data_IF_720890362537
#
_entry.id   IF_720890362537
#
_cell.length_a   1.000
_cell.length_b   1.000
_cell.length_c   1.000
_cell.angle_alpha   90.00
_cell.angle_beta   90.00
_cell.angle_gamma   90.00
#
_symmetry.space_group_name_H-M   'P 1'
#
loop_
_entity.id
_entity.type
_entity.pdbx_description
1 polymer ?
#
# COMPACT_ATOMS: atom_id res chain seq x y z
N UNK A 1 -29.77 -13.52 0.62
CA UNK A 1 -28.83 -12.69 0.37
C UNK A 1 -28.86 -11.22 0.27
N UNK A 2 -27.71 -10.74 0.47
CA UNK A 2 -27.63 -9.56 0.92
C UNK A 2 -28.14 -8.24 0.19
N UNK A 3 -28.22 -8.69 -1.18
CA UNK A 3 -28.81 -7.33 -2.16
C UNK A 3 -30.86 -7.70 -1.73
N UNK A 4 -30.96 -8.45 -0.89
CA UNK A 4 -32.46 -8.68 -0.64
C UNK A 4 -32.74 -7.79 0.24
N UNK A 5 -31.91 -7.32 1.27
CA UNK A 5 -31.96 -6.40 2.74
C UNK A 5 -31.95 -5.20 2.18
N UNK A 6 -32.62 -4.27 2.66
CA UNK A 6 -32.00 -2.67 2.70
C UNK A 6 -31.18 -2.24 2.90
N UNK A 7 -30.24 -1.48 1.82
CA UNK A 7 -28.61 -0.92 1.83
C UNK A 7 -28.77 -0.54 3.70
N UNK A 8 -27.91 -0.70 4.28
CA UNK A 8 -28.03 -0.31 5.51
C UNK A 8 -27.77 1.31 6.04
N UNK A 9 -26.74 2.07 5.22
CA UNK A 9 -26.24 3.44 5.19
C UNK A 9 -27.78 4.46 4.92
N UNK A 10 -28.46 5.10 5.59
CA UNK A 10 -29.38 6.15 5.23
C UNK A 10 -28.47 7.04 3.86
N UNK A 11 -28.98 6.98 2.84
CA UNK A 11 -28.06 8.06 2.17
C UNK A 11 -28.78 9.20 1.56
N UNK A 12 -29.38 9.51 2.41
CA UNK A 12 -30.52 10.75 2.33
C UNK A 12 -29.63 12.15 1.06
N UNK A 13 -28.39 11.93 1.07
CA UNK A 13 -27.53 12.76 0.35
C UNK A 13 -26.65 12.37 -0.48
N UNK A 14 -27.05 10.81 -0.57
CA UNK A 14 -26.39 10.05 -2.16
C UNK A 14 -24.40 9.48 -2.13
N UNK A 15 -24.02 10.10 -1.14
CA UNK A 15 -22.75 10.05 -0.39
C UNK A 15 -22.06 8.11 -0.98
N UNK A 16 -23.08 7.50 -0.87
CA UNK A 16 -22.99 6.56 -0.60
C UNK A 16 -23.79 5.52 -1.68
N UNK A 17 -23.50 6.04 -2.56
CA UNK A 17 -24.90 5.90 -4.03
C UNK A 17 -23.96 4.36 -5.00
N UNK A 18 -22.92 4.17 -4.88
CA UNK A 18 -21.86 3.37 -5.55
C UNK A 18 -22.07 2.33 -4.62
N UNK A 19 -22.03 2.32 -3.12
CA UNK A 19 -21.75 0.75 -2.12
C UNK A 19 -23.58 0.50 -2.56
N UNK A 20 -24.66 1.08 -2.25
CA UNK A 20 -26.17 1.05 -2.29
C UNK A 20 -26.27 0.71 -4.10
N UNK A 21 -25.55 0.88 -5.25
CA UNK A 21 -25.68 -0.02 -6.20
C UNK A 21 -25.11 -1.48 -6.36
N UNK A 22 -23.67 -1.41 -5.71
CA UNK A 22 -23.53 -2.55 -5.81
C UNK A 22 -23.95 -3.80 -4.87
N UNK A 23 -24.28 -3.16 -3.95
CA UNK A 23 -25.40 -4.04 -2.54
C UNK A 23 -26.55 -4.38 -3.36
N UNK A 24 -27.59 -4.05 -3.67
CA UNK A 24 -28.34 -4.08 -4.77
C UNK A 24 -28.48 -5.13 -6.24
N UNK A 25 -27.41 -5.10 -6.67
CA UNK A 25 -26.37 -5.68 -7.62
C UNK A 25 -25.75 -6.97 -7.08
N UNK A 26 -26.04 -7.19 -5.78
CA UNK A 26 -25.76 -8.56 -5.35
C UNK A 26 -24.20 -8.60 -5.41
N UNK A 27 -23.31 -8.17 -5.95
CA UNK A 27 -21.69 -7.80 -5.87
C UNK A 27 -21.80 -8.17 -4.23
N UNK A 28 -21.65 -8.05 -3.50
CA UNK A 28 -21.83 -7.91 -2.38
C UNK A 28 -22.03 -9.54 -1.51
N UNK A 29 -22.70 -9.92 -2.12
CA UNK A 29 -23.59 -11.46 -1.52
C UNK A 29 -22.86 -12.59 -1.00
N UNK A 30 -21.41 -12.85 -1.55
CA UNK A 30 -20.46 -13.67 -1.07
C UNK A 30 -19.75 -13.66 -0.05
N UNK A 31 -19.22 -12.22 0.11
CA UNK A 31 -18.73 -12.13 1.49
C UNK A 31 -18.83 -12.33 2.71
N UNK A 32 -17.67 -12.55 3.34
CA UNK A 32 -18.53 -12.66 5.03
C UNK A 32 -19.07 -12.18 5.97
N UNK A 33 -19.59 -11.99 6.72
CA UNK A 33 -20.31 -11.27 7.81
C UNK A 33 -19.28 -11.29 8.58
N UNK A 34 -18.00 -11.52 8.65
CA UNK A 34 -16.96 -11.18 9.33
C UNK A 34 -15.99 -9.76 8.22
N UNK A 35 -16.36 -9.90 7.64
CA UNK A 35 -15.50 -8.91 6.20
C UNK A 35 -15.68 -7.45 6.87
N UNK A 36 -14.23 -6.84 6.83
CA UNK A 36 -14.30 -5.18 7.37
C UNK A 36 -15.64 -4.19 6.59
N UNK A 37 -15.38 -4.09 5.49
CA UNK A 37 -16.73 -3.67 4.38
C UNK A 37 -17.76 -3.74 4.50
N UNK A 38 -18.08 -4.93 5.23
CA UNK A 38 -19.34 -5.32 5.37
C UNK A 38 -19.85 -4.69 6.93
N UNK A 39 -19.19 -5.06 7.99
CA UNK A 39 -19.11 -4.43 9.32
C UNK A 39 -19.09 -2.77 9.31
N UNK A 40 -18.47 -2.22 8.40
CA UNK A 40 -18.70 -0.70 8.15
C UNK A 40 -19.67 -0.51 7.73
N UNK A 41 -20.23 -1.34 6.49
CA UNK A 41 -21.49 -0.91 6.16
C UNK A 41 -22.70 -0.54 6.89
N UNK A 42 -22.68 -2.13 7.78
CA UNK A 42 -23.40 -2.28 8.97
C UNK A 42 -23.54 -1.46 10.13
N UNK A 43 -22.57 -0.80 10.23
CA UNK A 43 -22.27 -0.23 11.34
C UNK A 43 -21.56 -0.70 12.36
N UNK A 44 -20.86 -1.74 12.69
CA UNK A 44 -21.13 -2.65 13.21
C UNK A 44 -19.26 -3.28 13.52
N UNK A 45 -18.28 -2.28 13.11
CA UNK A 45 -17.00 -2.16 12.76
C UNK A 45 -16.20 -1.41 13.96
N UNK A 46 -15.74 -2.34 15.17
CA UNK A 46 -15.50 -1.91 16.54
C UNK A 46 -14.13 -2.04 16.45
N UNK A 47 -13.18 -2.73 15.79
CA UNK A 47 -11.91 -3.08 15.97
C UNK A 47 -11.43 -4.05 14.89
N UNK A 48 -10.80 -4.01 14.28
CA UNK A 48 -9.44 -4.91 13.01
C UNK A 48 -8.03 -5.40 13.98
N UNK A 49 -7.41 -5.92 13.04
CA UNK A 49 -6.05 -6.27 13.55
C UNK A 49 -4.76 -5.44 13.23
N UNK A 50 -5.03 -4.47 12.02
CA UNK A 50 -3.95 -3.23 12.42
C UNK A 50 -4.51 -1.67 13.45
N UNK A 51 -5.53 -1.64 14.09
CA UNK A 51 -6.08 -0.85 14.39
C UNK A 51 -5.20 0.43 15.36
N UNK A 52 -4.85 -0.57 16.34
CA UNK A 52 -3.69 -0.07 17.29
C UNK A 52 -2.49 0.59 16.39
N UNK A 53 -1.72 -0.42 15.59
CA UNK A 53 -0.83 0.25 14.48
C UNK A 53 -1.15 1.44 14.30
N UNK A 54 -2.30 1.43 13.30
CA UNK A 54 -2.53 2.80 12.28
C UNK A 54 -2.86 3.61 13.24
N UNK A 55 -3.46 3.57 14.61
CA UNK A 55 -3.52 4.46 15.53
C UNK A 55 -2.03 5.25 15.80
N UNK A 56 -1.31 4.95 15.99
CA UNK A 56 0.36 4.90 16.52
C UNK A 56 1.14 5.44 15.48
N UNK A 57 0.24 5.59 14.39
CA UNK A 57 1.51 5.25 12.83
C UNK A 57 1.43 7.25 12.53
N UNK A 58 0.91 8.22 13.00
CA UNK A 58 0.37 9.61 12.72
C UNK A 58 -0.30 10.10 13.66
N UNK A 59 0.06 11.61 13.81
CA UNK A 59 -0.93 12.49 15.50
C UNK A 59 -2.47 12.86 14.47
N UNK A 60 -3.32 11.99 14.38
CA UNK A 60 -4.70 12.52 13.89
C UNK A 60 -4.59 14.36 14.21
N UNK A 61 -4.53 14.15 12.79
CA UNK A 61 -4.24 15.81 11.89
C UNK A 61 -6.00 16.46 12.07
N UNK A 62 -6.60 15.73 11.50
CA UNK A 62 -8.14 16.14 11.80
C UNK A 62 -9.30 16.25 13.26
N UNK A 63 -7.97 15.39 14.04
CA UNK A 63 -8.60 15.45 15.21
C UNK A 63 -9.97 14.70 15.91
N UNK A 64 -10.26 13.89 14.99
CA UNK A 64 -11.09 12.77 14.54
C UNK A 64 -10.80 11.79 16.06
N UNK A 65 -9.66 11.28 16.32
CA UNK A 65 -9.20 10.70 17.39
C UNK A 65 -9.47 11.20 18.57
N UNK A 66 -10.41 10.83 19.46
CA UNK A 66 -10.54 11.31 21.05
C UNK A 66 -9.46 11.34 22.00
N UNK A 67 -9.45 11.81 23.23
CA UNK A 67 -7.98 11.50 23.67
C UNK A 67 -8.05 10.41 24.70
N UNK A 68 -6.67 9.40 24.33
CA UNK A 68 -6.86 7.98 24.69
C UNK A 68 -7.21 7.12 23.76
N UNK A 69 -7.62 7.71 22.23
CA UNK A 69 -7.27 6.41 21.04
C UNK A 69 -8.94 5.94 21.54
N UNK A 70 -9.98 6.71 21.48
CA UNK A 70 -11.26 6.43 21.31
C UNK A 70 -11.36 7.29 20.30
N UNK A 71 -12.26 6.10 19.21
CA UNK A 71 -12.68 6.32 18.08
C UNK A 71 -14.29 6.27 17.82
N UNK A 72 -14.85 7.43 17.39
CA UNK A 72 -16.39 7.31 17.13
C UNK A 72 -16.54 6.21 15.98
N UNK A 73 -16.40 4.97 16.84
CA UNK A 73 -16.87 3.76 14.89
C UNK A 73 -18.21 4.45 13.99
N UNK A 74 -18.91 5.27 14.66
CA UNK A 74 -19.58 5.62 13.77
C UNK A 74 -19.74 6.76 12.26
N UNK A 75 -18.83 7.47 12.84
CA UNK A 75 -17.85 8.90 12.21
C UNK A 75 -17.58 7.83 11.78
N UNK A 76 -16.58 7.06 11.90
CA UNK A 76 -15.45 6.07 11.34
C UNK A 76 -15.80 5.50 10.22
N UNK A 77 -17.03 4.73 10.65
CA UNK A 77 -17.34 3.61 9.56
C UNK A 77 -18.20 4.64 8.52
N UNK A 78 -18.81 5.47 8.48
CA UNK A 78 -19.70 6.99 7.93
C UNK A 78 -18.39 7.10 6.47
N UNK A 79 -17.63 7.71 7.42
CA UNK A 79 -16.15 8.43 6.61
C UNK A 79 -15.73 7.25 5.93
N UNK A 80 -15.12 5.92 6.50
CA UNK A 80 -14.61 4.86 5.46
C UNK A 80 -15.37 4.69 4.54
N UNK A 81 -16.46 4.67 4.88
CA UNK A 81 -17.87 4.13 3.48
C UNK A 81 -18.08 4.91 2.42
N UNK A 82 -18.27 6.14 3.01
CA UNK A 82 -17.96 7.33 1.83
C UNK A 82 -16.95 7.52 0.87
N UNK A 83 -15.46 7.48 1.34
CA UNK A 83 -15.01 7.62 0.73
C UNK A 83 -14.31 6.48 0.30
N UNK A 84 -14.60 5.38 0.36
CA UNK A 84 -14.44 4.21 -0.58
C UNK A 84 -15.30 4.02 -1.65
N UNK A 85 -17.01 4.41 -1.09
CA UNK A 85 -17.78 4.17 -2.78
C UNK A 85 -17.31 5.64 -3.47
N UNK A 86 -16.92 6.57 -3.32
CA UNK A 86 -16.55 7.68 -4.19
C UNK A 86 -15.61 7.28 -5.26
N UNK A 87 -14.21 6.51 -4.04
CA UNK A 87 -13.20 5.60 -5.03
C UNK A 87 -13.00 4.53 -5.84
N UNK A 88 -14.45 3.83 -5.47
CA UNK A 88 -14.60 3.06 -6.36
C UNK A 88 -15.72 2.96 -7.86
N UNK A 89 -16.16 4.21 -7.56
CA UNK A 89 -16.85 5.09 -8.33
C UNK A 89 -16.38 5.48 -9.57
N UNK A 90 -15.25 6.49 -8.85
CA UNK A 90 -14.28 7.29 -10.00
C UNK A 90 -13.14 6.02 -10.66
N UNK A 91 -13.17 4.95 -9.83
CA UNK A 91 -12.02 4.01 -10.54
C UNK A 91 -12.27 3.10 -11.80
N UNK A 92 -13.78 2.85 -11.15
CA UNK A 92 -15.27 2.59 -12.88
C UNK A 92 -15.35 3.23 -13.70
N UNK A 93 -14.68 4.55 -13.03
CA UNK A 93 -14.68 5.69 -14.70
C UNK A 93 -13.89 5.37 -15.51
N UNK A 94 -12.54 5.29 -14.73
CA UNK A 94 -11.35 4.87 -15.44
C UNK A 94 -11.52 3.24 -15.99
N UNK A 95 -11.47 2.26 -14.97
CA UNK A 95 -10.95 1.15 -16.18
C UNK A 95 -11.73 0.45 -15.99
N UNK A 96 -13.75 0.83 -16.19
CA UNK A 96 -14.56 0.38 -16.88
C UNK A 96 -15.31 -0.49 -15.93
N UNK A 97 -16.76 -0.81 -15.71
CA UNK A 97 -17.57 -1.72 -15.56
C UNK A 97 -17.06 -2.87 -14.57
N UNK A 98 -16.39 -3.93 -15.99
CA UNK A 98 -16.29 -5.37 -15.54
C UNK A 98 -15.22 -5.57 -15.16
N UNK A 99 -13.92 -5.11 -15.24
CA UNK A 99 -12.67 -4.64 -14.22
C UNK A 99 -12.85 -4.80 -13.12
N UNK A 100 -13.94 -3.86 -12.42
CA UNK A 100 -14.63 -3.47 -11.41
C UNK A 100 -15.42 -4.08 -10.33
N UNK A 101 -16.14 -4.66 -11.46
CA UNK A 101 -17.35 -5.78 -11.09
C UNK A 101 -16.50 -6.99 -10.36
N UNK A 102 -15.36 -7.31 -11.33
CA UNK A 102 -14.52 -8.13 -10.76
C UNK A 102 -13.69 -7.98 -9.81
N UNK A 103 -13.08 -6.71 -9.66
CA UNK A 103 -11.73 -6.49 -8.72
C UNK A 103 -12.84 -6.46 -7.48
N UNK A 104 -13.83 -6.18 -7.11
CA UNK A 104 -14.79 -6.33 -6.12
C UNK A 104 -15.18 -7.01 -5.42
N UNK A 105 -15.72 -8.44 -6.72
CA UNK A 105 -16.08 -9.76 -6.20
C UNK A 105 -14.92 -10.80 -5.83
N UNK A 106 -13.78 -10.84 -6.45
CA UNK A 106 -12.83 -11.27 -6.46
C UNK A 106 -11.99 -10.96 -5.39
N UNK A 107 -11.61 -10.02 -5.30
CA UNK A 107 -10.17 -9.23 -4.73
C UNK A 107 -10.63 -8.52 -3.32
N UNK A 108 -11.57 -7.53 -3.63
CA UNK A 108 -11.89 -7.01 -2.50
C UNK A 108 -12.70 -7.62 -1.88
N UNK A 109 -13.11 -8.89 -1.63
CA UNK A 109 -14.29 -9.70 -0.76
C UNK A 109 -12.82 -10.89 -0.08
N UNK A 110 -11.83 -10.71 -0.48
CA UNK A 110 -10.66 -11.34 0.58
C UNK A 110 -10.83 -12.55 0.59
N UNK A 111 -11.24 -13.43 0.02
CA UNK A 111 -11.65 -15.00 0.10
C UNK A 111 -13.25 -14.83 0.54
N UNK A 112 -13.59 -14.31 0.42
CA UNK A 112 -15.35 -14.44 0.54
C UNK A 112 -16.14 -14.51 1.78
N UNK A 113 -16.54 -15.97 1.87
CA UNK A 113 -16.93 -16.35 2.85
C UNK A 113 -15.73 -16.77 4.26
N UNK A 114 -14.23 -17.14 3.26
CA UNK A 114 -12.96 -17.51 4.01
C UNK A 114 -12.23 -16.16 4.14
N UNK A 115 -12.63 -15.41 4.46
CA UNK A 115 -12.60 -13.94 4.91
C UNK A 115 -10.87 -13.57 4.87
N UNK A 116 -10.43 -12.96 4.50
CA UNK A 116 -8.37 -12.69 5.17
C UNK A 116 -8.13 -11.87 4.82
N UNK A 117 -8.62 -11.26 6.45
CA UNK A 117 -8.31 -9.52 6.96
C UNK A 117 -6.91 -9.12 5.95
N UNK A 118 -5.90 -9.69 6.21
CA UNK A 118 -4.69 -9.37 5.55
C UNK A 118 -4.50 -8.68 3.98
N UNK A 119 -5.27 -9.95 2.86
CA UNK A 119 -5.65 -9.94 1.89
C UNK A 119 -6.89 -8.82 1.51
N UNK A 120 -7.68 -8.36 2.52
CA UNK A 120 -8.30 -6.95 1.73
C UNK A 120 -7.84 -5.67 2.06
N UNK A 121 -6.42 -5.91 2.93
CA UNK A 121 -6.05 -4.94 3.13
C UNK A 121 -4.66 -4.44 2.23
N UNK A 122 -4.46 -6.10 1.72
CA UNK A 122 -3.58 -5.70 0.27
C UNK A 122 -4.54 -4.79 -0.91
N UNK A 123 -5.54 -5.33 -0.99
CA UNK A 123 -6.79 -4.56 -1.91
C UNK A 123 -7.18 -3.42 -1.69
N UNK A 124 -7.19 -2.81 -0.16
CA UNK A 124 -7.54 -1.51 0.26
C UNK A 124 -6.07 -0.64 -0.43
N UNK A 125 -4.87 -1.08 -0.12
CA UNK A 125 -3.73 -0.14 -0.45
C UNK A 125 -3.14 0.07 -1.93
N UNK A 126 -4.19 -1.41 -2.93
CA UNK A 126 -3.59 -1.43 -3.88
C UNK A 126 -4.83 0.29 -4.58
N UNK A 127 -6.39 -0.21 -4.11
CA UNK A 127 -7.01 1.57 -4.21
C UNK A 127 -6.30 2.42 -3.93
N UNK A 128 -5.64 2.43 -2.91
CA UNK A 128 -5.62 4.23 -2.35
C UNK A 128 -4.19 4.31 -3.56
N UNK A 129 -3.03 3.62 -4.06
CA UNK A 129 -2.41 4.38 -5.15
C UNK A 129 -3.00 4.08 -6.27
N UNK A 130 -3.76 3.82 -6.99
CA UNK A 130 -4.43 3.71 -7.92
C UNK A 130 -5.46 4.84 -8.10
N UNK A 131 -5.98 5.24 -7.03
CA UNK A 131 -6.80 6.78 -6.93
C UNK A 131 -5.78 7.67 -6.76
N UNK A 132 -4.63 7.53 -6.07
CA UNK A 132 -4.10 8.57 -6.34
C UNK A 132 -3.15 9.52 -7.88
N UNK A 133 -3.29 7.95 -8.66
CA UNK A 133 -2.90 8.31 -10.20
C UNK A 133 -3.52 8.86 -11.16
N UNK A 134 -5.20 8.31 -10.79
CA UNK A 134 -6.28 8.58 -11.39
C UNK A 134 -6.84 9.95 -11.08
N UNK A 135 -6.79 10.45 -9.90
CA UNK A 135 -7.59 11.77 -9.53
C UNK A 135 -6.23 13.21 -10.36
N UNK A 136 -5.01 12.80 -10.62
CA UNK A 136 -4.07 13.81 -10.51
C UNK A 136 -3.80 14.05 -12.03
N UNK A 137 -3.93 13.39 -13.19
CA UNK A 137 -3.83 13.26 -14.57
C UNK A 137 -5.22 13.15 -15.29
N UNK A 138 -5.48 14.14 -15.95
CA UNK A 138 -5.85 13.36 -17.56
C UNK A 138 -5.38 12.65 -18.42
N UNK A 139 -5.21 10.69 -17.92
CA UNK A 139 -4.78 9.88 -18.61
C UNK A 139 -4.91 10.00 -19.59
N UNK A 140 -4.37 9.82 -21.12
CA UNK A 140 -4.78 9.17 -22.29
C UNK A 140 -5.74 7.64 -22.37
N UNK A 141 -4.76 7.17 -21.44
CA UNK A 141 -4.97 5.74 -20.97
C UNK A 141 -4.90 4.88 -19.50
N UNK A 142 -5.48 4.17 -19.34
CA UNK A 142 -5.51 3.67 -17.73
C UNK A 142 -5.97 2.22 -18.14
N UNK A 143 -5.26 1.59 -17.61
CA UNK A 143 -5.47 -0.05 -17.94
C UNK A 143 -4.95 -0.94 -16.43
N UNK A 144 -6.12 -1.67 -16.33
CA UNK A 144 -6.25 -2.45 -15.30
C UNK A 144 -5.67 -3.65 -15.15
N UNK A 145 -4.60 -4.61 -14.95
CA UNK A 145 -4.37 -5.53 -14.95
C UNK A 145 -3.54 -5.85 -16.38
N UNK A 146 -2.79 -5.16 -17.03
CA UNK A 146 -2.62 -4.72 -18.67
C UNK A 146 -1.63 -5.91 -18.60
N UNK A 147 -1.85 -6.97 -20.07
CA UNK A 147 -1.09 -7.88 -20.08
C UNK A 147 0.59 -7.46 -20.36
N UNK A 148 1.51 -8.13 -19.52
CA UNK A 148 2.77 -7.48 -20.01
C UNK A 148 3.29 -9.09 -21.07
N UNK A 149 3.46 -9.03 -22.72
CA UNK A 149 3.93 -9.92 -23.21
C UNK A 149 4.96 -9.97 -23.26
N UNK A 150 5.78 -9.65 -22.41
CA UNK A 150 7.94 -9.75 -22.30
C UNK A 150 7.91 -10.81 -21.41
N UNK A 151 6.91 -11.26 -20.42
CA UNK A 151 7.31 -12.18 -18.99
C UNK A 151 6.77 -13.38 -19.63
N UNK A 152 7.74 -14.44 -19.04
CA UNK A 152 7.22 -15.85 -19.23
C UNK A 152 6.29 -16.07 -18.01
N UNK A 153 5.91 -15.24 -17.54
CA UNK A 153 5.03 -15.10 -16.00
C UNK A 153 3.37 -14.46 -16.43
N UNK A 154 2.21 -15.54 -15.86
CA UNK A 154 1.22 -15.35 -16.19
C UNK A 154 0.76 -13.64 -15.44
N UNK A 155 1.81 -13.56 -14.85
CA UNK A 155 1.03 -11.95 -13.88
C UNK A 155 1.76 -10.80 -14.38
N UNK A 156 0.75 -10.30 -14.34
CA UNK A 156 0.29 -8.17 -14.45
C UNK A 156 0.76 -8.03 -13.51
N UNK A 157 1.55 -6.34 -13.68
CA UNK A 157 1.17 -5.37 -12.59
C UNK A 157 -0.31 -4.57 -12.73
N UNK A 158 -0.56 -4.14 -11.35
CA UNK A 158 -1.50 -3.72 -11.17
C UNK A 158 -2.36 -2.85 -12.04
N UNK A 159 -1.52 -1.81 -12.34
CA UNK A 159 -2.22 -1.37 -13.27
C UNK A 159 -1.23 -0.22 -14.20
N UNK A 160 -1.47 0.28 -15.36
CA UNK A 160 -0.44 0.92 -16.38
C UNK A 160 -1.34 2.13 -16.99
N UNK A 161 -0.71 3.42 -16.50
CA UNK A 161 -1.17 4.65 -17.39
C UNK A 161 -0.48 5.51 -18.30
N UNK A 162 -0.78 5.65 -19.11
CA UNK A 162 -0.53 6.50 -19.87
C UNK A 162 -1.04 7.97 -20.33
N UNK A 163 0.15 8.77 -20.68
CA UNK A 163 -0.43 10.17 -20.19
C UNK A 163 0.57 11.13 -20.86
N UNK A 164 0.53 12.75 -20.96
CA UNK A 164 1.04 13.48 -21.05
C UNK A 164 1.63 14.49 -19.83
N UNK A 165 3.05 14.64 -19.82
CA UNK A 165 3.37 15.73 -18.83
C UNK A 165 4.38 16.88 -18.99
N UNK A 166 4.01 17.85 -19.14
CA UNK A 166 5.01 19.45 -19.33
C UNK A 166 5.81 18.96 -18.05
N UNK A 167 7.21 18.66 -18.95
CA UNK A 167 8.45 18.65 -17.96
C UNK A 167 9.46 19.61 -18.21
N UNK A 168 9.66 20.80 -17.77
CA UNK A 168 10.60 21.54 -17.95
C UNK A 168 10.37 22.07 -19.06
N UNK A 169 9.08 22.51 -19.25
CA UNK A 169 8.24 23.12 -20.47
C UNK A 169 8.09 22.24 -21.80
N UNK A 170 8.63 21.33 -21.95
CA UNK A 170 8.23 20.09 -23.02
C UNK A 170 7.34 19.21 -22.43
N UNK A 171 6.31 18.90 -23.37
CA UNK A 171 5.04 18.13 -23.20
C UNK A 171 5.92 16.49 -24.13
N UNK A 172 5.78 15.89 -22.59
CA UNK A 172 6.39 14.09 -22.99
C UNK A 172 4.89 13.59 -22.53
N UNK A 173 5.35 12.62 -23.75
CA UNK A 173 4.30 11.19 -23.05
C UNK A 173 5.11 10.32 -22.61
N UNK A 174 4.21 10.08 -21.21
CA UNK A 174 4.94 9.18 -20.17
C UNK A 174 3.69 8.01 -19.77
N UNK A 175 4.75 6.50 -19.41
CA UNK A 175 4.04 5.69 -19.30
C UNK A 175 4.28 5.18 -17.52
N UNK A 176 3.26 4.89 -16.77
CA UNK A 176 3.28 4.40 -15.52
C UNK A 176 3.05 2.75 -15.40
N UNK A 177 3.78 2.22 -14.88
CA UNK A 177 3.54 0.62 -14.41
C UNK A 177 3.55 0.56 -12.83
N UNK A 178 2.45 0.31 -12.74
CA UNK A 178 2.65 0.21 -10.91
C UNK A 178 2.10 -1.08 -10.33
N UNK A 179 2.83 -1.55 -9.53
CA UNK A 179 2.45 -2.62 -8.58
C UNK A 179 2.78 -2.33 -7.19
N UNK A 180 1.18 -3.44 -6.46
CA UNK A 180 1.58 -2.51 -4.95
C UNK A 180 2.02 -4.14 -4.50
N UNK A 181 2.36 -3.74 -3.08
CA UNK A 181 2.69 -4.92 -1.97
C UNK A 181 2.01 -4.19 -0.41
N UNK A 182 1.47 -5.18 0.22
CA UNK A 182 1.59 -4.83 1.37
C UNK A 182 2.16 -6.32 2.57
N UNK A 183 2.90 -6.39 3.32
CA UNK A 183 2.91 -7.48 4.25
C UNK A 183 1.90 -7.93 4.93
N UNK A 184 1.56 -9.29 5.63
CA UNK A 184 0.76 -9.72 6.60
C UNK A 184 0.83 -8.89 8.01
N UNK A 185 -0.07 -9.06 8.73
CA UNK A 185 0.05 -7.81 9.75
C UNK A 185 0.62 -9.14 10.80
N UNK A 186 1.52 -8.25 11.45
CA UNK A 186 2.30 -9.34 12.68
C UNK A 186 1.53 -9.95 13.49
N UNK A 187 1.93 -10.77 14.26
CA UNK A 187 0.97 -11.58 15.56
C UNK A 187 1.01 -10.68 16.20
N UNK A 188 -0.02 -10.30 17.27
CA UNK A 188 -0.20 -9.41 18.73
C UNK A 188 0.28 -9.66 19.34
N UNK A 189 1.28 -10.79 19.64
CA UNK A 189 1.96 -11.73 20.84
C UNK A 189 3.08 -11.19 21.72
N UNK A 190 3.36 -9.58 21.21
CA UNK A 190 4.59 -8.73 21.95
C UNK A 190 3.99 -7.33 22.38
N UNK A 191 2.55 -7.14 22.50
CA UNK A 191 2.35 -5.31 22.76
C UNK A 191 3.19 -5.01 24.01
N UNK A 192 3.07 -5.57 24.79
CA UNK A 192 4.08 -5.30 25.96
C UNK A 192 5.36 -5.46 26.07
N UNK A 193 6.41 -6.05 24.99
CA UNK A 193 7.36 -6.86 25.15
C UNK A 193 8.68 -5.49 24.68
N UNK A 194 9.70 -5.83 25.58
CA UNK A 194 10.87 -4.70 24.88
C UNK A 194 11.31 -5.82 23.99
N UNK A 195 10.94 -5.23 22.62
CA UNK A 195 11.73 -5.74 21.41
C UNK A 195 12.67 -4.61 20.64
N UNK A 196 13.92 -5.67 20.37
CA UNK A 196 14.66 -5.34 19.32
C UNK A 196 14.81 -5.61 18.15
N UNK A 197 14.73 -4.64 17.19
CA UNK A 197 14.96 -5.41 15.51
C UNK A 197 16.17 -4.31 14.75
N UNK A 198 17.26 -5.40 14.80
CA UNK A 198 18.45 -4.59 13.86
C UNK A 198 17.83 -4.18 12.25
N UNK A 199 17.94 -2.77 12.01
CA UNK A 199 17.38 -2.12 11.13
C UNK A 199 18.24 -2.27 9.73
N UNK A 200 19.58 -3.46 10.30
CA UNK A 200 20.74 -3.56 8.93
C UNK A 200 20.96 -4.96 8.78
N UNK A 201 21.46 -5.40 7.81
CA UNK A 201 21.57 -6.55 7.28
C UNK A 201 22.78 -7.27 8.41
N UNK A 202 22.21 -8.37 9.20
CA UNK A 202 23.40 -8.79 9.97
C UNK A 202 24.21 -9.94 9.59
N UNK A 203 25.57 -9.91 9.69
CA UNK A 203 26.40 -11.07 9.62
C UNK A 203 25.78 -12.30 10.19
N UNK A 204 26.42 -13.34 9.70
CA UNK A 204 26.24 -14.99 10.24
C UNK A 204 26.92 -14.57 12.02
N UNK A 205 27.43 -14.00 12.15
CA UNK A 205 27.65 -13.91 13.71
C UNK A 205 27.09 -13.09 14.25
N UNK A 206 26.72 -11.66 13.60
CA UNK A 206 26.18 -11.20 13.93
C UNK A 206 24.24 -11.44 14.51
N UNK A 207 24.12 -13.02 13.42
CA UNK A 207 22.73 -13.05 13.74
C UNK A 207 23.34 -14.17 14.93
N UNK A 208 24.17 -14.28 15.35
CA UNK A 208 23.78 -15.47 16.19
C UNK A 208 24.25 -14.65 17.70
N UNK A 209 24.95 -13.45 17.77
CA UNK A 209 25.26 -12.31 18.93
C UNK A 209 24.23 -11.66 19.30
N UNK A 210 23.57 -11.16 18.65
CA UNK A 210 22.68 -10.51 18.97
C UNK A 210 21.39 -11.15 19.54
N UNK A 211 20.62 -12.29 18.96
CA UNK A 211 19.56 -13.08 20.20
C UNK A 211 20.08 -13.36 21.04
N UNK A 212 21.29 -13.73 21.14
CA UNK A 212 21.84 -14.19 22.34
C UNK A 212 21.72 -12.84 23.92
N UNK A 213 22.25 -11.92 22.93
CA UNK A 213 22.18 -10.94 23.90
C UNK A 213 21.37 -10.25 24.45
N UNK A 214 19.80 -10.61 23.62
CA UNK A 214 18.57 -10.07 24.11
C UNK A 214 17.87 -11.26 24.68
N UNK A 215 18.30 -12.89 24.61
CA UNK A 215 17.63 -13.62 25.71
C UNK A 215 18.38 -13.67 27.12
N UNK A 216 19.61 -12.51 27.35
CA UNK A 216 20.69 -12.68 28.68
C UNK A 216 19.80 -11.12 28.80
N UNK A 217 19.22 -10.09 28.36
CA UNK A 217 18.32 -9.17 28.82
C UNK A 217 16.67 -9.15 28.85
N UNK A 218 16.27 -10.03 29.01
CA UNK A 218 14.34 -10.10 28.92
C UNK A 218 14.07 -9.21 27.98
N UNK A 219 14.85 -9.87 26.61
CA UNK A 219 14.67 -8.75 25.55
C UNK A 219 13.96 -9.31 24.14
N UNK A 220 12.85 -9.48 23.57
CA UNK A 220 12.32 -10.41 22.64
C UNK A 220 13.33 -9.57 21.20
N UNK A 221 14.19 -10.43 20.60
CA UNK A 221 14.83 -10.35 19.52
C UNK A 221 13.79 -11.01 17.88
N UNK A 222 13.50 -9.91 17.25
CA UNK A 222 12.95 -9.94 16.23
C UNK A 222 13.81 -9.85 15.14
N UNK A 223 13.91 -10.85 13.99
CA UNK A 223 14.80 -10.77 12.93
C UNK A 223 14.10 -9.64 12.07
N UNK A 224 14.65 -8.73 11.40
CA UNK A 224 14.26 -8.24 10.31
C UNK A 224 13.62 -8.81 9.09
N UNK A 225 12.78 -8.15 8.49
CA UNK A 225 11.51 -8.37 7.44
C UNK A 225 12.32 -8.14 5.60
N UNK A 226 13.82 -8.82 6.03
CA UNK A 226 14.56 -8.85 4.96
C UNK A 226 14.14 -9.64 3.80
N UNK A 227 13.55 -10.65 3.76
CA UNK A 227 13.12 -11.98 3.37
C UNK A 227 11.41 -11.29 2.70
N UNK A 228 10.79 -10.83 3.30
CA UNK A 228 9.42 -10.04 2.69
C UNK A 228 10.26 -8.93 1.84
N UNK A 229 11.31 -8.04 1.68
CA UNK A 229 11.27 -7.00 1.27
C UNK A 229 12.25 -7.72 -0.27
N UNK A 230 13.02 -8.76 -0.36
CA UNK A 230 13.57 -9.67 -0.95
C UNK A 230 12.34 -10.59 -1.87
N UNK A 231 11.27 -10.93 -1.40
CA UNK A 231 10.63 -11.49 -2.18
C UNK A 231 9.56 -10.52 -2.62
N UNK A 232 9.21 -9.06 -2.24
CA UNK A 232 8.29 -7.85 -2.97
C UNK A 232 9.12 -7.41 -4.27
N UNK A 233 10.38 -7.33 -4.03
CA UNK A 233 11.29 -6.98 -5.08
C UNK A 233 11.23 -7.87 -6.60
N UNK A 234 11.52 -9.27 -5.83
CA UNK A 234 11.53 -9.98 -6.91
C UNK A 234 10.19 -10.34 -7.81
N UNK A 235 9.17 -10.40 -6.63
CA UNK A 235 7.71 -10.43 -7.45
C UNK A 235 7.26 -9.27 -8.47
N UNK A 236 7.88 -8.17 -8.04
CA UNK A 236 7.64 -6.54 -8.89
C UNK A 236 8.16 -6.94 -10.00
N UNK A 237 9.64 -7.61 -10.09
CA UNK A 237 10.53 -7.86 -11.38
C UNK A 237 10.34 -8.91 -12.45
N UNK A 238 8.88 -9.67 -11.68
CA UNK A 238 8.79 -10.91 -12.94
C UNK A 238 7.07 -9.86 -13.06
N UNK A 239 6.34 -9.30 -13.18
CA UNK A 239 5.48 -7.96 -13.49
C UNK A 239 5.80 -7.24 -14.50
N UNK A 240 7.28 -6.57 -14.31
CA UNK A 240 7.42 -5.67 -15.08
C UNK A 240 8.11 -5.84 -16.61
N UNK A 241 7.86 -4.90 -17.32
CA UNK A 241 8.66 -5.08 -18.61
C UNK A 241 9.91 -4.58 -18.41
N UNK A 242 11.23 -4.30 -19.26
CA UNK A 242 12.64 -3.40 -19.15
C UNK A 242 12.17 -1.62 -19.61
N UNK A 243 12.36 -0.53 -18.38
CA UNK A 243 11.12 0.40 -18.66
C UNK A 243 12.10 1.05 -20.17
N UNK A 244 11.75 1.36 -20.94
CA UNK A 244 12.17 2.42 -21.74
C UNK A 244 12.45 3.97 -20.99
N UNK A 245 12.81 4.94 -22.07
CA UNK A 245 13.17 6.35 -21.70
C UNK A 245 12.04 7.02 -20.77
N UNK A 246 10.93 7.08 -21.14
CA UNK A 246 9.94 7.72 -20.23
C UNK A 246 8.38 6.62 -19.95
N UNK A 247 9.03 5.29 -19.41
CA UNK A 247 8.53 4.37 -18.72
C UNK A 247 8.88 4.59 -17.25
N UNK A 248 7.57 4.54 -16.04
CA UNK A 248 8.39 4.35 -14.97
C UNK A 248 7.49 3.11 -14.59
N UNK A 249 8.00 1.84 -13.93
CA UNK A 249 7.68 1.01 -13.07
C UNK A 249 8.06 1.08 -11.24
N UNK A 250 7.12 1.42 -10.85
CA UNK A 250 6.94 1.82 -9.46
C UNK A 250 6.91 1.08 -8.82
N UNK A 251 7.08 0.33 -7.61
CA UNK A 251 6.88 -0.42 -6.57
C UNK A 251 6.61 0.28 -5.92
N UNK A 252 5.50 0.51 -5.28
CA UNK A 252 4.93 0.37 -3.93
C UNK A 252 4.76 -0.79 -3.01
N UNK A 253 5.04 -0.03 -1.80
CA UNK A 253 5.01 -0.88 -0.42
C UNK A 253 4.59 -0.16 0.70
N UNK A 254 3.05 -0.71 1.11
CA UNK A 254 2.50 -0.71 2.05
C UNK A 254 3.16 -1.48 3.38
N UNK A 255 4.03 -0.44 4.36
CA UNK A 255 5.10 -1.06 5.30
C UNK A 255 4.06 -0.87 6.75
N UNK A 256 2.60 -0.24 6.89
CA UNK A 256 2.26 0.08 7.88
C UNK A 256 2.10 -0.19 8.96
N UNK A 257 2.04 -2.11 9.03
CA UNK A 257 1.50 -3.03 9.65
C UNK A 257 3.46 -3.69 10.29
N UNK A 258 3.91 -2.62 10.83
CA UNK A 258 5.06 -3.87 11.53
C UNK A 258 4.99 -3.79 12.99
N UNK A 259 6.21 -4.41 13.92
CA UNK A 259 6.54 -4.46 15.33
C UNK A 259 6.70 -2.75 16.32
N UNK A 260 6.83 -1.77 15.43
CA UNK A 260 7.33 -0.40 15.78
C UNK A 260 6.64 0.68 15.31
N UNK A 261 5.41 0.85 15.77
CA UNK A 261 4.53 2.00 14.88
C UNK A 261 5.20 3.70 14.84
N UNK A 262 5.66 4.04 15.50
CA UNK A 262 6.31 5.62 15.99
C UNK A 262 7.87 5.10 15.53
N UNK A 263 8.39 3.96 14.54
CA UNK A 263 9.66 4.30 13.91
C UNK A 263 9.19 3.01 12.74
N UNK A 264 8.08 2.96 12.53
CA UNK A 264 7.64 1.73 11.28
C UNK A 264 8.22 1.56 10.37
N UNK A 265 8.31 2.92 9.56
CA UNK A 265 9.87 2.88 8.69
C UNK A 265 10.85 2.77 8.23
N UNK A 266 10.94 3.18 9.46
CA UNK A 266 12.62 2.97 9.68
C UNK A 266 13.41 1.75 9.38
N UNK A 267 12.68 0.84 9.78
CA UNK A 267 13.21 -1.09 9.35
C UNK A 267 13.32 -1.06 7.76
N UNK A 268 12.58 -0.64 6.96
CA UNK A 268 12.14 -0.83 5.76
C UNK A 268 13.25 0.32 5.18
N UNK A 269 13.25 1.57 5.48
CA UNK A 269 14.35 2.53 5.01
C UNK A 269 15.37 2.07 5.13
N UNK A 270 16.42 1.45 6.64
CA UNK A 270 17.69 1.35 6.75
C UNK A 270 18.08 -0.44 5.77
N UNK A 271 16.97 -1.18 5.65
CA UNK A 271 17.15 -2.16 5.08
C UNK A 271 17.28 -1.93 3.36
N UNK A 272 16.35 -1.18 2.77
CA UNK A 272 16.81 -0.48 1.60
C UNK A 272 17.93 0.14 1.32
N UNK A 273 18.47 1.01 2.33
CA UNK A 273 18.89 2.31 1.79
C UNK A 273 20.55 2.34 2.27
N UNK A 274 21.26 1.68 3.28
CA UNK A 274 22.05 1.57 4.47
C UNK A 274 23.52 1.43 3.67
N UNK A 275 24.46 2.83 4.21
CA UNK A 275 25.45 3.01 3.38
C UNK A 275 26.34 1.94 3.43
N UNK A 276 26.35 0.85 4.30
CA UNK A 276 26.76 -0.23 4.18
C UNK A 276 26.38 -1.91 3.22
N UNK A 277 25.13 -1.71 3.45
CA UNK A 277 24.96 -3.50 2.82
C UNK A 277 23.44 -3.41 2.53
N UNK A 278 22.82 -1.72 2.66
CA UNK A 278 21.50 -1.51 1.88
C UNK A 278 21.06 -2.42 0.70
N UNK A 279 19.82 -2.89 0.37
CA UNK A 279 19.93 -3.89 -0.59
C UNK A 279 19.64 -3.04 -2.09
N UNK A 280 19.24 -1.46 -1.96
CA UNK A 280 18.99 -1.38 -3.27
C UNK A 280 20.27 -0.40 -3.52
N UNK A 281 21.41 0.03 -2.69
CA UNK A 281 22.43 1.19 -2.38
C UNK A 281 23.74 -0.59 -3.11
N UNK A 282 23.77 -1.57 -2.66
CA UNK A 282 24.60 -2.44 -2.28
C UNK A 282 24.39 -4.08 -3.72
N UNK A 283 24.35 -3.85 -4.77
CA UNK A 283 23.78 -4.91 -5.38
C UNK A 283 24.42 -6.14 -5.29
N UNK A 284 25.44 -5.81 -4.83
CA UNK A 284 26.07 -7.52 -4.40
C UNK A 284 26.19 -8.21 -3.33
N UNK A 285 25.63 -7.18 -2.33
CA UNK A 285 25.36 -7.91 -0.84
C UNK A 285 23.13 -8.28 -1.02
N UNK A 286 22.83 -7.16 -2.20
CA UNK A 286 21.61 -8.02 -2.44
C UNK A 286 21.56 -9.14 -3.51
N UNK A 287 22.44 -9.62 -4.02
CA UNK A 287 22.63 -11.07 -4.78
C UNK A 287 23.07 -12.34 -3.25
N UNK A 288 23.30 -12.03 -2.83
CA UNK A 288 24.03 -12.23 -1.82
C UNK A 288 22.81 -13.11 -0.73
N UNK A 289 21.45 -12.27 -1.08
CA UNK A 289 20.54 -12.89 -0.19
C UNK A 289 19.35 -13.15 -0.99
N UNK A 290 19.66 -13.32 -2.41
CA UNK A 290 18.59 -13.87 -3.26
C UNK A 290 17.87 -12.53 -4.53
N UNK A 291 18.18 -11.51 -3.95
CA UNK A 291 17.35 -10.58 -4.76
C UNK A 291 17.88 -10.50 -6.18
N UNK A 292 17.10 -10.99 -6.94
CA UNK A 292 17.21 -10.65 -8.61
C UNK A 292 18.40 -9.84 -9.73
N UNK A 293 18.81 -9.74 -10.30
CA UNK A 293 19.32 -9.09 -11.06
C UNK A 293 18.24 -7.94 -11.97
N UNK A 294 16.99 -8.83 -12.15
CA UNK A 294 15.90 -8.30 -12.88
C UNK A 294 15.19 -6.93 -12.51
N UNK A 295 15.54 -7.08 -11.00
CA UNK A 295 14.82 -5.92 -10.12
C UNK A 295 15.41 -4.49 -10.24
N UNK A 296 16.54 -4.78 -10.57
CA UNK A 296 17.76 -3.58 -10.78
C UNK A 296 17.45 -3.02 -12.09
N UNK A 297 17.14 -3.58 -12.72
CA UNK A 297 16.87 -3.85 -14.43
C UNK A 297 15.56 -2.79 -14.85
N UNK A 298 14.72 -4.04 -14.27
CA UNK A 298 13.18 -3.78 -14.12
C UNK A 298 12.30 -2.43 -13.32
N UNK A 299 12.57 -2.70 -12.03
CA UNK A 299 11.78 -1.23 -11.06
C UNK A 299 12.77 -0.14 -11.46
N UNK A 300 12.03 0.75 -11.64
CA UNK A 300 12.39 2.24 -11.49
C UNK A 300 12.86 2.76 -10.41
N UNK A 301 11.63 2.82 -9.29
CA UNK A 301 11.74 3.10 -8.18
C UNK A 301 10.50 2.21 -7.07
N UNK A 302 11.04 2.64 -5.87
CA UNK A 302 10.34 1.65 -4.89
C UNK A 302 9.89 2.67 -3.84
N UNK A 303 8.83 2.57 -3.16
CA UNK A 303 7.94 3.99 -2.57
C UNK A 303 7.77 2.92 -1.40
N UNK A 304 8.35 3.11 0.12
CA UNK A 304 7.58 2.20 1.23
C UNK A 304 7.08 3.60 2.05
N UNK A 305 5.82 3.48 2.23
CA UNK A 305 4.90 4.13 3.15
C UNK A 305 4.18 3.48 4.29
N UNK A 306 3.73 4.47 5.71
CA UNK A 306 2.94 4.18 6.30
C UNK A 306 1.38 4.89 6.54
N UNK A 307 0.60 3.84 6.24
CA UNK A 307 -0.90 4.50 7.22
C UNK A 307 -1.37 4.73 8.40
N UNK A 308 -1.45 5.96 8.28
CA UNK A 308 -2.76 6.04 9.43
C UNK A 308 -3.91 5.86 9.69
N UNK A 309 -4.51 5.90 10.30
CA UNK A 309 -5.94 5.24 10.71
C UNK A 309 -6.78 6.17 10.15
N UNK A 310 -6.39 7.81 9.67
CA UNK A 310 -7.35 9.24 8.90
C UNK A 310 -6.85 8.42 7.95
N UNK A 311 -5.68 8.01 7.04
CA UNK A 311 -5.47 8.04 5.81
C UNK A 311 -6.13 6.90 5.07
N UNK A 312 -6.74 5.69 6.18
CA UNK A 312 -7.60 4.71 5.78
C UNK A 312 -8.53 4.99 5.70
N UNK A 313 -9.24 5.74 6.53
CA UNK A 313 -10.55 6.65 6.26
C UNK A 313 -11.11 7.32 5.48
N UNK A 314 -10.04 8.42 5.13
CA UNK A 314 -10.10 8.93 3.66
C UNK A 314 -9.61 8.37 2.49
N UNK A 315 -9.22 7.16 2.51
CA UNK A 315 -8.53 6.68 1.46
C UNK A 315 -7.21 7.44 0.49
N UNK A 316 -6.84 8.60 1.26
CA UNK A 316 -6.20 9.44 0.10
C UNK A 316 -4.67 9.59 0.82
N UNK A 317 -3.96 9.19 -0.24
CA UNK A 317 -2.44 8.67 -0.45
C UNK A 317 -1.87 10.33 -0.49
N UNK A 318 -2.55 11.47 -0.98
CA UNK A 318 -2.13 13.17 -0.61
C UNK A 318 -1.60 12.75 0.73
N UNK A 319 -2.14 12.45 2.05
CA UNK A 319 -1.72 12.86 3.34
C UNK A 319 -0.21 12.52 3.47
N UNK A 320 0.30 11.53 2.46
CA UNK A 320 1.83 11.38 2.45
C UNK A 320 2.74 12.04 1.64
N UNK A 321 1.95 12.80 0.70
CA UNK A 321 2.64 14.04 -0.01
C UNK A 321 3.57 14.94 0.33
N UNK A 322 2.62 15.56 0.82
CA UNK A 322 2.88 16.61 1.85
C UNK A 322 4.11 16.86 2.68
N UNK A 323 4.52 15.53 2.99
CA UNK A 323 5.72 15.34 4.02
C UNK A 323 7.00 15.22 3.74
N UNK A 324 7.10 15.32 1.61
CA UNK A 324 8.08 15.07 0.85
C UNK A 324 9.12 16.55 1.01
N UNK A 325 8.64 17.47 1.67
CA UNK A 325 9.83 18.42 2.13
C UNK A 325 11.11 18.17 3.02
N UNK A 326 11.96 18.29 2.62
CA UNK A 326 13.13 18.01 3.26
C UNK A 326 13.26 18.44 4.59
N UNK A 327 12.53 18.34 5.60
CA UNK A 327 12.76 18.42 6.88
C UNK A 327 11.19 18.05 8.04
N UNK A 328 11.44 17.33 8.43
CA UNK A 328 10.79 16.62 9.47
C UNK A 328 9.45 15.53 9.99
N UNK A 329 10.27 14.53 9.96
CA UNK A 329 9.27 13.52 10.67
C UNK A 329 8.93 12.45 9.41
N UNK A 330 9.27 11.49 9.12
CA UNK A 330 9.20 10.50 8.15
C UNK A 330 8.18 9.31 8.49
N UNK A 331 7.10 9.41 6.89
CA UNK A 331 6.11 8.80 7.23
C UNK A 331 6.35 8.03 5.68
N UNK A 332 6.84 7.91 4.49
CA UNK A 332 6.96 8.12 3.44
C UNK A 332 8.43 8.20 2.77
N UNK A 333 9.02 7.07 2.31
CA UNK A 333 10.24 7.22 1.61
C UNK A 333 9.90 6.57 -0.21
N UNK A 334 11.09 7.38 -1.02
CA UNK A 334 11.38 7.21 -2.70
C UNK A 334 12.57 7.00 -2.59
N UNK A 335 12.70 5.92 -3.33
CA UNK A 335 13.61 5.42 -3.67
C UNK A 335 14.02 5.05 -5.36
N UNK A 336 14.85 5.91 -6.15
CA UNK A 336 15.01 5.39 -7.31
C UNK A 336 16.18 4.48 -7.56
N UNK A 337 15.20 3.87 -8.43
CA UNK A 337 16.54 2.68 -8.44
C UNK A 337 17.34 2.91 -9.66
N UNK A 338 17.11 3.88 -10.86
CA UNK A 338 17.27 4.00 -11.90
C UNK A 338 18.05 5.45 -11.39
N UNK A 339 19.01 5.84 -11.13
CA UNK A 339 19.77 7.39 -11.53
C UNK A 339 19.35 8.02 -12.12
N UNK A 340 19.40 7.81 -13.31
CA UNK A 340 19.38 8.68 -14.70
C UNK A 340 17.67 9.10 -14.48
N UNK A 341 16.75 8.53 -14.10
CA UNK A 341 15.38 8.39 -13.72
C UNK A 341 15.04 9.78 -13.14
N UNK A 342 15.92 10.20 -12.19
CA UNK A 342 15.38 10.18 -10.71
C UNK A 342 14.34 12.04 -10.66
N UNK A 343 15.51 12.52 -11.66
CA UNK A 343 15.03 13.83 -11.71
C UNK A 343 13.51 13.59 -12.68
N UNK A 344 13.36 12.95 -13.50
CA UNK A 344 11.92 13.38 -14.04
C UNK A 344 11.22 12.45 -13.29
N UNK A 345 11.46 11.87 -12.74
CA UNK A 345 10.27 10.81 -11.28
C UNK A 345 10.27 12.03 -10.11
N UNK A 346 11.23 12.29 -9.64
CA UNK A 346 10.82 13.62 -8.57
C UNK A 346 9.48 14.80 -9.78
N UNK A 347 9.77 15.57 -10.55
CA UNK A 347 8.78 16.13 -11.27
C UNK A 347 8.16 15.05 -11.84
N UNK A 348 7.73 13.99 -11.92
CA UNK A 348 6.25 13.16 -11.93
C UNK A 348 5.70 13.34 -10.59
N UNK A 349 6.53 12.77 -9.50
CA UNK A 349 5.29 12.76 -8.29
C UNK A 349 5.01 13.63 -7.83
N UNK A 350 5.16 15.13 -8.05
CA UNK A 350 5.38 16.36 -7.13
C UNK A 350 4.51 17.17 -8.74
N UNK A 351 4.34 17.33 -9.80
CA UNK A 351 3.58 17.91 -11.09
C UNK A 351 2.32 16.82 -11.75
N UNK A 352 2.04 16.17 -11.28
CA UNK A 352 0.76 15.42 -12.06
C UNK A 352 0.11 16.01 -10.57
N UNK A 353 -0.41 17.28 -11.20
CA UNK A 353 -1.49 17.99 -11.06
C UNK A 353 -2.64 17.81 -11.65
#
# INVERSE_FOLDING_TARGET
MRHELPFPIHNDCGICNYFKKIWEDGWLDEYSDNHFLIKAIENRLTAFIGFTQMLNNDPNLHRLIKKHGVIDNNSFNLNFCMNLSGCLAHLQTIFGNDHMERFIKDQLSAGKQQYDEDTFFEAISEISVLRFYAIRSKWKQALYEPPVQISKSLKNPEARFVGELSLNGNVEEIVINIEVKCPKFPSIEHQESKIAIPTVLLSNEGRKQIPRFCEENEIIYMSPRVMKLKDFLNSAATKFSIPKDNEFNLLYINWSFCDFPSNSFLEAWSLLTNTINGILTHPNAARNIGVSSEVFERITAVIVYTEALEGLMFLDFRMYGNLMDVSKDFECGFWTINCAMRKKLVNLIYYIK
#
